data_IF_291463433388
#
_entry.id   IF_291463433388
#
_cell.length_a   1.000
_cell.length_b   1.000
_cell.length_c   1.000
_cell.angle_alpha   90.00
_cell.angle_beta   90.00
_cell.angle_gamma   90.00
#
_symmetry.space_group_name_H-M   'P 1'
#
loop_
_entity.id
_entity.type
_entity.pdbx_description
1 polymer ?
#
# COMPACT_ATOMS: atom_id res chain seq x y z
N UNK A 1 17.27 -32.18 26.13
CA UNK A 1 17.98 -31.24 25.66
C UNK A 1 17.25 -30.40 23.95
N UNK A 2 16.53 -29.68 24.05
CA UNK A 2 16.39 -29.14 22.41
C UNK A 2 15.59 -27.57 23.00
N UNK A 3 16.42 -27.24 23.34
CA UNK A 3 16.01 -25.56 23.14
C UNK A 3 15.90 -25.32 21.31
N UNK A 4 14.89 -25.19 20.78
CA UNK A 4 14.54 -25.12 19.62
C UNK A 4 14.59 -23.28 19.63
N UNK A 5 15.69 -22.92 19.73
CA UNK A 5 16.36 -21.66 19.68
C UNK A 5 16.14 -21.66 17.98
N UNK A 6 15.09 -21.30 17.76
CA UNK A 6 14.60 -21.34 15.85
C UNK A 6 14.34 -19.63 15.81
N UNK A 7 15.68 -18.85 16.30
CA UNK A 7 15.97 -17.55 16.38
C UNK A 7 15.69 -17.20 14.62
N UNK A 8 14.73 -16.54 14.41
CA UNK A 8 14.19 -15.56 13.14
C UNK A 8 15.60 -15.31 12.48
N UNK A 9 16.04 -15.93 11.32
CA UNK A 9 17.53 -15.85 10.69
C UNK A 9 17.26 -14.38 10.36
N UNK A 10 18.55 -13.55 10.43
CA UNK A 10 17.91 -12.11 9.96
C UNK A 10 17.69 -12.17 8.55
N UNK A 11 17.82 -12.53 7.53
CA UNK A 11 16.93 -12.87 6.57
C UNK A 11 15.43 -12.61 6.54
N UNK A 12 15.44 -13.33 7.35
CA UNK A 12 13.05 -13.91 7.84
C UNK A 12 13.13 -12.58 8.41
N UNK A 13 13.71 -11.93 9.45
CA UNK A 13 13.76 -10.75 9.97
C UNK A 13 13.44 -9.48 9.37
N UNK A 14 14.47 -9.32 8.03
CA UNK A 14 14.46 -8.58 7.15
C UNK A 14 13.11 -8.93 5.89
N UNK A 15 12.71 -9.98 5.68
CA UNK A 15 11.46 -10.17 4.99
C UNK A 15 10.59 -9.86 5.74
N UNK A 16 10.38 -10.19 7.03
CA UNK A 16 8.75 -9.76 7.86
C UNK A 16 9.17 -8.04 8.20
N UNK A 17 10.28 -7.61 8.01
CA UNK A 17 10.28 -6.19 8.47
C UNK A 17 9.66 -4.99 6.87
N UNK A 18 10.18 -5.84 5.91
CA UNK A 18 10.25 -5.22 4.28
C UNK A 18 8.20 -5.33 4.05
N UNK A 19 7.79 -6.90 4.34
CA UNK A 19 6.81 -7.12 4.18
C UNK A 19 5.50 -6.39 5.20
N UNK A 20 6.12 -6.14 6.52
CA UNK A 20 5.13 -5.15 7.59
C UNK A 20 5.39 -3.55 7.44
N UNK A 21 6.32 -2.90 6.60
CA UNK A 21 6.50 -1.61 6.09
C UNK A 21 5.57 -1.49 4.94
N UNK A 22 5.77 -2.33 4.20
CA UNK A 22 4.52 -2.43 2.75
C UNK A 22 3.60 -2.60 3.48
N UNK A 23 2.98 -3.25 3.97
CA UNK A 23 1.48 -3.49 4.57
C UNK A 23 0.82 -1.97 5.55
N UNK A 24 2.13 -0.97 5.76
CA UNK A 24 1.67 -0.52 6.64
C UNK A 24 1.72 1.31 5.91
N UNK A 25 2.64 1.01 4.53
CA UNK A 25 2.66 1.88 3.78
C UNK A 25 1.13 1.89 2.99
N UNK A 26 0.50 0.82 2.26
CA UNK A 26 -0.64 0.37 1.85
C UNK A 26 -1.36 1.23 2.68
N UNK A 27 -1.56 0.83 4.19
CA UNK A 27 -2.38 1.32 4.65
C UNK A 27 -2.75 2.62 4.90
N UNK A 28 -1.81 3.57 4.98
CA UNK A 28 -1.03 4.86 4.78
C UNK A 28 -1.98 5.49 3.73
N UNK A 29 -1.67 4.94 2.43
CA UNK A 29 -2.13 5.71 0.94
C UNK A 29 -4.21 5.43 1.16
N UNK A 30 -4.58 4.06 1.61
CA UNK A 30 -5.62 3.60 1.80
C UNK A 30 -6.77 4.88 3.18
N UNK A 31 -5.76 5.05 4.39
CA UNK A 31 -6.05 6.51 4.79
C UNK A 31 -6.42 7.77 3.66
N UNK A 32 -4.74 7.62 3.07
CA UNK A 32 -4.96 9.38 2.51
C UNK A 32 -6.32 9.03 1.35
N UNK A 33 -6.61 8.36 1.02
CA UNK A 33 -8.04 8.18 0.16
C UNK A 33 -9.37 8.48 0.71
N UNK A 34 -9.27 7.52 2.24
CA UNK A 34 -10.65 8.04 2.77
C UNK A 34 -10.44 9.62 2.97
N UNK A 35 -9.28 10.10 3.75
CA UNK A 35 -9.18 11.29 3.80
C UNK A 35 -9.46 12.30 2.65
N UNK A 36 -8.69 12.33 1.79
CA UNK A 36 -8.98 12.86 0.37
C UNK A 36 -10.36 12.60 -0.37
N UNK A 37 -11.41 11.68 -0.33
CA UNK A 37 -13.03 11.15 -0.43
C UNK A 37 -13.20 12.14 0.54
N UNK A 38 -13.10 12.11 1.73
CA UNK A 38 -14.06 13.13 2.73
C UNK A 38 -14.02 14.15 2.65
N UNK A 39 -13.07 15.23 1.94
CA UNK A 39 -12.59 16.54 1.48
C UNK A 39 -13.40 16.60 -0.10
N UNK A 40 -13.97 15.32 -0.67
CA UNK A 40 -14.30 15.78 -2.02
C UNK A 40 -13.78 15.78 -3.38
N UNK A 41 -12.07 14.89 -2.49
CA UNK A 41 -11.30 14.67 -3.38
C UNK A 41 -11.79 13.48 -4.16
N UNK A 42 -11.08 13.12 -5.58
CA UNK A 42 -11.71 11.94 -6.37
C UNK A 42 -10.35 10.83 -6.75
N UNK A 43 -8.98 11.63 -6.80
CA UNK A 43 -7.82 11.48 -6.71
C UNK A 43 -6.39 11.72 -6.05
N UNK A 44 -5.31 10.98 -6.27
CA UNK A 44 -4.23 11.76 -5.06
C UNK A 44 -3.06 10.94 -5.89
N UNK A 45 -2.22 11.31 -5.56
CA UNK A 45 -1.09 11.07 -6.13
C UNK A 45 0.06 10.66 -5.32
N UNK A 46 0.61 9.32 -5.20
CA UNK A 46 1.46 8.76 -4.24
C UNK A 46 2.95 8.61 -4.65
N UNK A 47 4.06 9.24 -4.05
CA UNK A 47 5.41 8.81 -4.47
C UNK A 47 5.66 7.12 -3.88
N UNK A 48 6.79 6.86 -3.98
CA UNK A 48 7.51 5.47 -2.86
C UNK A 48 6.67 4.78 -3.19
N UNK A 49 6.06 4.49 -4.27
CA UNK A 49 4.89 3.49 -4.12
C UNK A 49 5.68 2.06 -4.53
N UNK A 50 5.37 0.71 -4.07
CA UNK A 50 6.04 -0.31 -4.35
C UNK A 50 5.15 -1.22 -5.70
N UNK A 51 5.48 -2.30 -6.83
CA UNK A 51 4.92 -2.93 -7.98
C UNK A 51 3.21 -3.51 -6.88
N UNK A 52 3.76 -4.13 -5.95
CA UNK A 52 2.56 -4.79 -4.75
C UNK A 52 1.77 -4.02 -4.18
N UNK A 53 1.86 -2.89 -4.13
CA UNK A 53 1.24 -1.87 -3.45
C UNK A 53 -0.28 -1.26 -4.82
N UNK A 54 0.38 -1.20 -5.95
CA UNK A 54 0.05 -0.79 -7.03
C UNK A 54 -1.20 -1.86 -7.54
N UNK A 55 -0.78 -2.92 -7.47
CA UNK A 55 -1.64 -4.46 -7.64
C UNK A 55 -2.81 -4.78 -6.76
N UNK A 56 -2.32 -3.93 -5.36
CA UNK A 56 -3.88 -4.68 -4.46
C UNK A 56 -4.24 -3.06 -4.11
N UNK A 57 -4.20 -2.41 -5.02
CA UNK A 57 -4.99 -0.73 -5.42
C UNK A 57 -5.58 -1.53 -6.40
N UNK A 58 -5.53 -2.23 -7.27
CA UNK A 58 -6.27 -2.20 -8.49
C UNK A 58 -7.27 -3.40 -8.20
N UNK A 59 -6.87 -4.42 -7.18
CA UNK A 59 -7.41 -5.49 -6.89
C UNK A 59 -8.90 -5.33 -6.08
N UNK A 60 -8.72 -3.76 -5.62
CA UNK A 60 -9.95 -3.28 -4.53
C UNK A 60 -10.66 -2.49 -5.21
N UNK A 61 -10.50 -2.37 -6.98
CA UNK A 61 -11.33 -1.83 -7.59
C UNK A 61 -11.03 -0.39 -7.74
N UNK A 62 -9.97 0.43 -7.55
CA UNK A 62 -9.21 1.68 -7.65
C UNK A 62 -8.86 1.80 -9.14
N UNK A 63 -9.14 2.75 -9.93
CA UNK A 63 -8.13 2.98 -10.70
C UNK A 63 -6.67 4.13 -10.97
N UNK A 64 -5.26 3.12 -11.45
CA UNK A 64 -4.13 3.90 -11.31
C UNK A 64 -3.58 3.93 -12.13
N UNK A 65 -2.92 4.51 -12.23
CA UNK A 65 -1.89 5.25 -13.58
C UNK A 65 -0.96 5.61 -12.94
N UNK A 66 0.84 4.38 -13.78
CA UNK A 66 1.69 5.09 -13.67
C UNK A 66 2.19 6.53 -13.93
N UNK A 67 2.27 7.35 -13.60
CA UNK A 67 2.85 8.69 -14.05
C UNK A 67 4.18 9.07 -14.37
N UNK A 68 5.14 7.97 -14.13
CA UNK A 68 6.50 8.39 -13.64
C UNK A 68 7.30 9.22 -12.84
N UNK A 69 6.52 9.80 -12.34
CA UNK A 69 6.86 11.06 -11.05
C UNK A 69 6.59 9.82 -9.76
N UNK A 70 5.33 9.12 -10.00
CA UNK A 70 4.42 8.75 -9.11
C UNK A 70 3.20 7.98 -9.44
N UNK A 71 2.42 7.76 -8.37
CA UNK A 71 0.97 6.42 -8.75
C UNK A 71 -0.19 7.69 -8.48
N UNK A 72 -0.88 7.89 -9.68
CA UNK A 72 -1.93 8.55 -9.75
C UNK A 72 -3.01 7.11 -9.47
N UNK A 73 -3.27 7.43 -8.48
CA UNK A 73 -4.76 6.49 -7.72
C UNK A 73 -5.70 7.84 -8.05
N UNK A 74 -6.96 7.18 -8.93
CA UNK A 74 -8.59 8.23 -9.05
C UNK A 74 -9.66 7.10 -9.02
N UNK A 75 -10.60 7.40 -8.18
CA UNK A 75 -11.60 6.49 -8.09
C UNK A 75 -13.23 7.00 -8.45
N UNK A 76 -13.99 6.02 -8.81
CA UNK A 76 -15.22 6.56 -9.59
C UNK A 76 -15.84 7.35 -8.56
N UNK A 77 -16.71 8.39 -8.52
CA UNK A 77 -17.96 8.89 -7.99
C UNK A 77 -18.89 7.70 -7.40
N UNK A 78 -18.68 7.35 -5.90
CA UNK A 78 -19.69 6.27 -5.24
C UNK A 78 -21.07 7.31 -6.20
N UNK A 79 -21.69 6.39 -7.21
CA UNK A 79 -23.48 6.96 -7.12
C UNK A 79 -23.95 6.56 -6.20
N UNK A 80 -24.08 7.51 -5.26
CA UNK A 80 -25.05 7.35 -4.04
C UNK A 80 -27.38 6.55 -4.63
#
# INVERSE_FOLDING_TARGET
MSLNDEGLTLEQLDKNVKQRLAQDHFHNIIEAIQWASYNGRREITVHDWTPDECQMLVEIGLDVDDVGDGLWIHWPEQQK
#
